data_IF_151177415612
#
_entry.id   IF_151177415612
#
_cell.length_a   1.000
_cell.length_b   1.000
_cell.length_c   1.000
_cell.angle_alpha   90.00
_cell.angle_beta   90.00
_cell.angle_gamma   90.00
#
_symmetry.space_group_name_H-M   'P 1'
#
loop_
_entity.id
_entity.type
_entity.pdbx_description
1 polymer ?
#
# COMPACT_ATOMS: atom_id res chain seq x y z
N UNK A 1 23.84 -1.07 5.49
CA UNK A 1 22.67 -1.12 4.46
C UNK A 1 21.95 0.33 4.84
N UNK A 2 21.72 1.04 4.70
CA UNK A 2 20.89 2.20 4.75
C UNK A 2 19.84 1.99 5.36
N UNK A 3 19.17 2.73 6.44
CA UNK A 3 17.73 2.89 7.15
C UNK A 3 16.58 2.04 6.31
N UNK A 4 16.29 3.04 5.09
CA UNK A 4 15.56 3.51 4.15
C UNK A 4 15.63 1.58 3.48
N UNK A 5 16.76 1.09 2.96
CA UNK A 5 16.64 -0.36 2.36
C UNK A 5 16.13 -1.31 3.12
N UNK A 6 16.68 -1.12 4.63
CA UNK A 6 16.20 -2.16 5.76
C UNK A 6 14.83 -1.78 5.89
N UNK A 7 13.95 -0.77 6.51
CA UNK A 7 12.34 -0.67 5.97
C UNK A 7 12.00 -1.54 4.54
N UNK A 8 12.65 -0.97 3.86
CA UNK A 8 11.50 -1.25 2.36
C UNK A 8 11.68 -2.79 2.20
N UNK A 9 13.24 -3.56 2.33
CA UNK A 9 13.64 -4.82 2.46
C UNK A 9 12.30 -5.83 3.18
N UNK A 10 12.03 -5.26 4.14
CA UNK A 10 11.20 -5.65 5.54
C UNK A 10 9.86 -5.70 4.68
N UNK A 11 9.44 -4.25 4.05
CA UNK A 11 8.15 -4.33 3.73
C UNK A 11 7.67 -4.76 2.18
N UNK A 12 8.66 -5.86 1.80
CA UNK A 12 8.15 -6.78 0.84
C UNK A 12 7.85 -8.05 1.46
N UNK A 13 7.64 -8.25 2.36
CA UNK A 13 7.06 -9.59 3.21
C UNK A 13 5.79 -9.08 4.03
N UNK A 14 5.57 -7.78 4.30
CA UNK A 14 4.12 -7.49 4.68
C UNK A 14 3.13 -7.06 3.46
N UNK A 15 1.93 -7.16 3.72
CA UNK A 15 0.83 -6.12 3.39
C UNK A 15 -0.40 -5.09 4.23
N UNK A 16 -0.30 -4.51 3.54
CA UNK A 16 -1.28 -3.53 4.44
C UNK A 16 -3.08 -3.66 3.61
N UNK A 17 -4.17 -3.55 4.53
CA UNK A 17 -5.49 -3.64 4.07
C UNK A 17 -5.51 -2.15 3.74
N UNK A 18 -6.44 -2.01 2.79
CA UNK A 18 -6.99 -1.16 1.79
C UNK A 18 -7.09 0.07 2.96
N UNK A 19 -7.63 0.33 3.84
CA UNK A 19 -7.84 1.28 4.75
C UNK A 19 -6.71 1.77 5.27
N UNK A 20 -5.29 0.59 5.51
CA UNK A 20 -3.84 0.99 6.10
C UNK A 20 -3.25 2.15 4.76
N UNK A 21 -3.48 1.15 3.25
CA UNK A 21 -2.78 1.67 2.03
C UNK A 21 -3.20 3.12 1.92
N UNK A 22 -4.69 3.05 2.28
CA UNK A 22 -5.21 4.63 1.49
C UNK A 22 -4.48 5.60 2.36
N UNK A 23 -4.37 5.49 3.81
CA UNK A 23 -4.11 6.40 4.58
C UNK A 23 -2.71 6.88 3.97
N UNK A 24 -1.97 5.94 4.04
CA UNK A 24 -0.34 6.15 3.40
C UNK A 24 -0.11 6.93 2.32
N UNK A 25 -0.77 6.57 1.14
CA UNK A 25 -0.60 7.03 0.17
C UNK A 25 -1.72 8.46 -0.36
N UNK A 26 -1.90 9.17 0.93
CA UNK A 26 -2.98 10.38 0.72
C UNK A 26 -4.23 9.93 0.30
N UNK A 27 -5.13 8.80 0.45
CA UNK A 27 -6.03 8.52 0.25
C UNK A 27 -6.50 7.34 -0.65
N UNK A 28 -8.06 6.85 -0.50
CA UNK A 28 -8.68 5.94 -1.18
C UNK A 28 -8.35 6.10 -2.85
N UNK A 29 -9.09 7.41 -3.40
CA UNK A 29 -9.20 7.76 -4.66
C UNK A 29 -7.60 6.98 -5.55
N UNK A 30 -6.61 7.95 -4.80
CA UNK A 30 -5.48 7.61 -4.99
C UNK A 30 -5.08 6.20 -5.01
N UNK A 31 -4.64 5.86 -3.91
CA UNK A 31 -4.26 4.30 -4.02
C UNK A 31 -5.13 3.64 -5.21
N UNK A 32 -6.58 3.25 -5.34
CA UNK A 32 -7.04 2.90 -6.51
C UNK A 32 -6.87 3.94 -8.44
N UNK A 33 -6.13 4.10 -8.11
CA UNK A 33 -5.42 4.89 -9.21
C UNK A 33 -3.70 4.02 -9.65
N UNK A 34 -3.32 4.36 -8.34
CA UNK A 34 -2.27 3.89 -8.45
C UNK A 34 -2.04 2.12 -8.89
N UNK A 35 -3.04 0.96 -7.85
CA UNK A 35 -3.45 0.32 -8.17
C UNK A 35 -3.86 -0.35 -9.86
N UNK A 36 -4.67 0.99 -10.09
CA UNK A 36 -5.00 0.70 -11.69
C UNK A 36 -3.77 0.81 -12.49
N UNK A 37 -3.17 1.96 -12.36
CA UNK A 37 -1.54 1.70 -13.27
C UNK A 37 -0.59 0.77 -12.43
N UNK A 38 -1.12 -0.32 -11.95
CA UNK A 38 0.23 -1.10 -11.89
C UNK A 38 1.02 -0.89 -10.69
N UNK A 39 1.31 0.20 -10.12
CA UNK A 39 1.85 0.55 -9.10
C UNK A 39 1.49 -0.15 -7.75
N UNK A 40 0.55 -0.34 -7.72
CA UNK A 40 0.76 -0.86 -6.38
C UNK A 40 0.03 -2.19 -6.43
N UNK A 41 0.61 -3.13 -6.39
CA UNK A 41 0.22 -4.92 -6.29
C UNK A 41 -1.07 -4.70 -5.42
N UNK A 42 -1.73 -5.79 -5.40
CA UNK A 42 -2.30 -5.93 -4.68
C UNK A 42 -3.18 -7.02 -4.75
N UNK A 43 -3.90 -7.96 -3.90
CA UNK A 43 -4.69 -9.17 -3.46
C UNK A 43 -6.15 -8.76 -3.66
N UNK A 44 -7.17 -9.32 -3.98
CA UNK A 44 -8.78 -8.83 -3.53
C UNK A 44 -8.77 -10.18 -2.35
N UNK A 45 -9.50 -10.16 -1.56
CA UNK A 45 -10.05 -10.44 -0.65
C UNK A 45 -11.56 -11.25 -1.07
N UNK A 46 -11.61 -12.49 -1.14
CA UNK A 46 -12.77 -12.83 -1.20
C UNK A 46 -13.28 -13.27 -0.37
N UNK A 47 -13.97 -13.36 1.21
CA UNK A 47 -14.43 -13.70 1.79
C UNK A 47 -15.93 -13.08 2.76
N UNK A 48 -16.58 -13.40 1.64
CA UNK A 48 -17.96 -12.34 1.30
C UNK A 48 -18.37 -10.52 2.10
N UNK A 49 -16.95 -10.27 2.09
CA UNK A 49 -16.95 -8.61 2.51
C UNK A 49 -16.31 -8.40 1.10
N UNK A 50 -17.60 -7.21 0.72
CA UNK A 50 -16.88 -6.96 -0.92
C UNK A 50 -15.69 -5.39 -0.86
N UNK A 51 -14.86 -5.66 -1.47
CA UNK A 51 -13.67 -4.53 -1.80
C UNK A 51 -12.63 -4.88 -1.14
N UNK A 52 -12.53 -5.67 -0.05
CA UNK A 52 -11.23 -5.80 0.59
C UNK A 52 -10.07 -6.13 -0.23
N UNK A 53 -8.59 -5.31 -0.14
CA UNK A 53 -7.73 -5.55 -0.74
C UNK A 53 -5.95 -6.32 0.63
N UNK A 54 -5.54 -6.96 0.15
CA UNK A 54 -4.46 -6.95 0.96
C UNK A 54 -3.01 -6.25 -0.25
N UNK A 55 -2.88 -5.04 -0.17
CA UNK A 55 -1.94 -4.18 -0.67
C UNK A 55 -0.19 -5.00 -0.47
N UNK A 56 0.60 -4.65 -1.28
CA UNK A 56 2.08 -5.21 -1.09
C UNK A 56 2.60 -3.95 -0.49
N UNK A 57 3.86 -4.24 0.48
CA UNK A 57 3.63 -3.05 1.64
C UNK A 57 4.82 -2.27 0.96
N UNK A 58 5.72 -2.76 0.02
CA UNK A 58 6.96 -1.81 -0.31
C UNK A 58 6.63 -1.03 -1.63
N UNK A 59 5.09 -1.83 -2.24
CA UNK A 59 4.66 -1.00 -3.35
C UNK A 59 4.04 0.40 -2.45
N UNK A 60 3.06 0.10 -1.49
CA UNK A 60 2.50 1.52 -0.64
C UNK A 60 3.39 2.63 0.12
N UNK A 61 4.98 1.78 0.18
CA UNK A 61 5.99 2.47 1.11
C UNK A 61 6.48 4.11 -0.14
N UNK A 62 6.65 3.19 -1.37
CA UNK A 62 7.27 3.90 -2.53
C UNK A 62 6.32 5.28 -2.76
N UNK A 63 5.15 4.96 -2.52
CA UNK A 63 4.20 6.17 -3.09
C UNK A 63 3.61 6.87 -1.58
N UNK A 64 3.92 6.64 -0.58
CA UNK A 64 3.62 7.09 1.23
C UNK A 64 3.55 8.71 0.55
N UNK A 65 3.01 9.87 1.06
CA UNK A 65 2.38 11.30 1.26
C UNK A 65 3.32 11.81 2.44
N UNK A 66 4.17 12.60 2.63
CA UNK A 66 5.20 13.26 3.85
C UNK A 66 3.15 13.82 4.42
N UNK A 67 3.36 13.46 5.57
CA UNK A 67 2.13 13.92 6.81
C UNK A 67 2.48 15.57 6.95
N UNK A 68 2.38 16.70 6.57
CA UNK A 68 2.83 17.93 7.26
C UNK A 68 1.78 18.10 8.56
N UNK A 69 2.67 17.44 9.95
CA UNK A 69 2.18 17.66 11.03
C UNK A 69 2.13 19.39 11.65
#
# INVERSE_FOLDING_TARGET
MDRLQEIMRAAEKVTFNKTQASILVGGRRRLERLAGEGKISYVRIEDGRFGRWECKGSDVLRYTVKFDT
#
